data_IF_679541743553
#
_entry.id   IF_679541743553
#
_cell.length_a   1.000
_cell.length_b   1.000
_cell.length_c   1.000
_cell.angle_alpha   90.00
_cell.angle_beta   90.00
_cell.angle_gamma   90.00
#
_symmetry.space_group_name_H-M   'P 1'
#
loop_
_entity.id
_entity.type
_entity.pdbx_description
1 polymer ?
#
# COMPACT_ATOMS: atom_id res chain seq x y z
N UNK A 1 28.43 -43.45 5.34
CA UNK A 1 27.14 -43.23 5.45
C UNK A 1 26.38 -41.63 5.73
N UNK A 2 26.90 -40.47 4.68
CA UNK A 2 26.61 -39.04 5.36
C UNK A 2 25.07 -38.60 5.50
N UNK A 3 24.47 -38.50 5.83
CA UNK A 3 22.83 -37.89 6.17
C UNK A 3 23.10 -36.51 5.63
N UNK A 4 22.59 -36.38 4.70
CA UNK A 4 22.66 -34.91 4.12
C UNK A 4 21.13 -34.28 4.77
N UNK A 5 21.28 -33.43 5.85
CA UNK A 5 20.11 -32.44 6.38
C UNK A 5 19.90 -31.79 5.25
N UNK A 6 18.76 -31.91 4.72
CA UNK A 6 17.48 -30.73 3.82
C UNK A 6 17.38 -30.15 5.00
N UNK A 7 18.38 -28.93 3.96
CA UNK A 7 17.76 -27.78 4.43
C UNK A 7 15.56 -27.19 4.50
N UNK A 8 15.25 -27.38 5.20
CA UNK A 8 14.32 -26.14 5.49
C UNK A 8 13.65 -25.12 5.25
N UNK A 9 13.93 -24.70 3.56
CA UNK A 9 13.96 -23.50 3.66
C UNK A 9 13.11 -22.52 5.04
N UNK A 10 13.17 -21.55 5.42
CA UNK A 10 12.49 -20.54 6.16
C UNK A 10 11.63 -19.94 5.41
N UNK A 11 10.30 -20.26 5.47
CA UNK A 11 9.64 -19.84 4.96
C UNK A 11 8.70 -18.51 5.79
N UNK A 12 9.66 -17.69 6.07
CA UNK A 12 9.40 -16.22 6.23
C UNK A 12 8.63 -16.24 5.41
N UNK A 13 6.94 -15.46 6.02
CA UNK A 13 5.97 -15.29 4.79
C UNK A 13 6.29 -13.85 4.11
N UNK A 14 6.13 -13.60 2.88
CA UNK A 14 6.79 -12.88 1.90
C UNK A 14 5.80 -11.89 2.03
N UNK A 15 6.21 -10.87 2.33
CA UNK A 15 5.43 -9.39 2.13
C UNK A 15 4.82 -8.95 0.85
N UNK A 16 3.67 -8.71 1.68
CA UNK A 16 2.62 -8.61 -0.22
C UNK A 16 3.15 -7.55 -0.90
N UNK A 17 3.20 -7.91 -2.55
CA UNK A 17 3.74 -6.81 -3.10
C UNK A 17 2.32 -5.40 -2.52
N UNK A 18 3.32 -4.38 -2.80
CA UNK A 18 2.82 -2.71 -2.51
C UNK A 18 1.38 -2.28 -3.63
N UNK A 19 1.79 -3.32 -4.72
CA UNK A 19 0.77 -2.72 -5.55
C UNK A 19 0.73 -3.95 -6.40
N UNK A 20 -0.29 -4.42 -7.44
CA UNK A 20 -0.59 -5.27 -8.37
C UNK A 20 -1.22 -4.73 -9.61
N UNK A 21 -0.96 -4.56 -10.53
CA UNK A 21 -1.22 -3.99 -12.04
C UNK A 21 -1.44 -5.30 -12.79
N UNK A 22 -2.39 -5.20 -13.33
CA UNK A 22 -2.60 -6.00 -14.70
C UNK A 22 -3.62 -5.37 -15.37
N UNK A 23 -3.59 -5.98 -16.57
CA UNK A 23 -4.00 -5.63 -18.51
C UNK A 23 -3.87 -6.74 -19.10
N UNK A 24 -4.96 -6.20 -20.49
CA UNK A 24 -5.41 -7.46 -20.80
C UNK A 24 -4.60 -7.20 -22.40
N UNK A 25 -4.15 -6.32 -22.86
CA UNK A 25 -3.84 -6.07 -24.07
C UNK A 25 -2.06 -5.23 -24.05
N UNK A 26 -1.40 -6.32 -24.99
CA UNK A 26 0.07 -5.93 -25.52
C UNK A 26 0.93 -7.22 -24.06
N UNK A 27 2.18 -7.47 -25.09
CA UNK A 27 3.39 -7.78 -23.94
C UNK A 27 3.53 -6.86 -22.72
N UNK A 28 4.26 -7.38 -21.68
CA UNK A 28 4.36 -5.84 -20.96
C UNK A 28 5.68 -4.99 -21.56
N UNK A 29 4.87 -3.61 -21.41
CA UNK A 29 6.05 -2.77 -21.60
C UNK A 29 7.62 -2.46 -21.53
N UNK A 30 8.22 -2.66 -22.56
CA UNK A 30 9.58 -2.57 -21.90
C UNK A 30 10.13 -1.38 -20.72
N UNK A 31 10.91 -1.87 -20.01
CA UNK A 31 11.31 -0.99 -18.86
C UNK A 31 11.70 0.57 -19.13
N UNK A 32 12.73 0.69 -20.46
CA UNK A 32 12.59 1.59 -20.83
C UNK A 32 11.28 2.83 -21.29
N UNK A 33 10.26 2.34 -21.09
CA UNK A 33 9.16 3.17 -21.46
C UNK A 33 8.44 3.96 -20.26
N UNK A 34 8.56 3.37 -19.13
CA UNK A 34 8.46 3.10 -18.02
C UNK A 34 9.60 4.49 -17.85
N UNK A 35 10.39 4.45 -17.00
CA UNK A 35 11.23 5.35 -17.23
C UNK A 35 11.61 6.90 -18.18
N UNK A 36 10.95 6.80 -19.53
CA UNK A 36 10.49 7.93 -20.44
C UNK A 36 9.74 8.51 -19.46
N UNK A 37 8.46 7.72 -19.72
CA UNK A 37 7.47 8.21 -18.96
C UNK A 37 7.50 9.02 -17.29
N UNK A 38 8.27 8.48 -16.73
CA UNK A 38 8.35 9.19 -15.24
C UNK A 38 8.93 10.08 -15.27
N UNK A 39 10.49 10.43 -16.30
CA UNK A 39 10.70 10.75 -16.72
C UNK A 39 10.36 12.51 -16.90
N UNK A 40 9.44 12.48 -18.09
CA UNK A 40 8.80 13.15 -18.08
C UNK A 40 7.65 13.86 -17.51
N UNK A 41 7.30 12.74 -16.93
CA UNK A 41 6.14 13.38 -15.64
C UNK A 41 6.09 13.89 -14.19
N UNK A 42 7.14 13.33 -14.02
CA UNK A 42 8.48 13.39 -12.86
C UNK A 42 9.45 14.67 -12.82
N UNK A 43 9.86 14.75 -13.60
CA UNK A 43 11.41 15.29 -13.72
C UNK A 43 12.43 14.37 -13.92
N UNK A 44 12.71 13.27 -13.55
CA UNK A 44 13.59 11.87 -13.20
C UNK A 44 14.63 12.58 -12.52
N UNK A 45 15.91 11.05 -12.95
CA UNK A 45 16.02 10.18 -13.73
C UNK A 45 15.55 9.00 -13.05
N UNK A 46 14.56 8.10 -13.48
CA UNK A 46 14.53 6.79 -13.10
C UNK A 46 15.11 6.13 -13.76
N UNK A 47 16.12 4.96 -12.84
CA UNK A 47 17.53 4.52 -13.38
C UNK A 47 16.44 3.15 -13.40
N UNK A 48 16.48 2.17 -14.03
CA UNK A 48 16.37 0.76 -14.40
C UNK A 48 17.49 -0.15 -14.09
N UNK A 49 17.42 -0.93 -12.92
CA UNK A 49 18.39 -1.95 -13.03
C UNK A 49 17.63 -3.35 -13.55
N UNK A 50 18.30 -3.81 -14.58
CA UNK A 50 17.76 -5.74 -14.69
C UNK A 50 18.27 -6.32 -13.50
N UNK A 51 17.66 -7.52 -13.20
CA UNK A 51 17.68 -8.23 -12.20
C UNK A 51 17.62 -9.74 -12.52
N UNK A 52 18.61 -10.39 -13.07
CA UNK A 52 19.13 -11.87 -13.05
C UNK A 52 19.26 -12.42 -14.48
N UNK A 53 19.09 -13.31 -14.89
CA UNK A 53 18.95 -13.68 -15.91
C UNK A 53 17.91 -14.08 -17.23
N UNK A 54 16.90 -12.99 -15.99
CA UNK A 54 15.59 -13.29 -16.41
C UNK A 54 14.93 -11.99 -17.52
N UNK A 55 15.99 -11.59 -18.04
CA UNK A 55 16.15 -10.24 -19.16
C UNK A 55 15.17 -9.13 -18.29
N UNK A 56 14.21 -8.69 -19.34
CA UNK A 56 13.53 -7.58 -18.92
C UNK A 56 12.39 -7.80 -18.10
N UNK A 57 11.78 -8.72 -17.77
CA UNK A 57 11.01 -9.15 -16.81
C UNK A 57 10.59 -8.96 -15.47
N UNK A 58 12.09 -8.74 -14.84
CA UNK A 58 12.16 -8.74 -13.69
C UNK A 58 13.64 -6.96 -13.77
N UNK A 59 12.77 -6.56 -12.61
CA UNK A 59 14.30 -4.83 -12.64
C UNK A 59 13.62 -4.61 -10.99
N UNK A 60 14.81 -3.45 -11.25
CA UNK A 60 14.46 -2.37 -10.26
C UNK A 60 13.96 -1.28 -10.24
N UNK A 61 13.58 -0.77 -9.94
CA UNK A 61 13.05 1.08 -10.71
C UNK A 61 13.26 2.09 -9.47
N UNK A 62 14.35 2.62 -9.73
CA UNK A 62 15.66 3.62 -9.36
C UNK A 62 15.08 5.18 -8.92
N UNK A 63 15.06 6.48 -8.16
CA UNK A 63 14.95 7.76 -8.14
C UNK A 63 15.57 7.64 -6.92
N UNK A 64 16.82 8.41 -7.02
CA UNK A 64 17.08 9.20 -6.06
C UNK A 64 17.62 7.80 -5.13
N UNK A 65 17.03 7.75 -4.06
CA UNK A 65 17.53 6.71 -2.99
C UNK A 65 16.60 5.53 -2.65
N UNK A 66 15.31 5.98 -3.61
CA UNK A 66 13.74 5.25 -3.63
C UNK A 66 13.91 4.36 -4.69
N UNK A 67 13.87 2.76 -3.96
CA UNK A 67 13.86 1.69 -5.21
C UNK A 67 12.72 0.85 -4.98
N UNK A 68 11.76 0.37 -5.92
CA UNK A 68 10.88 -0.45 -6.17
C UNK A 68 11.48 -1.65 -7.22
N UNK A 69 10.88 -2.77 -6.47
CA UNK A 69 11.15 -3.75 -7.26
C UNK A 69 10.27 -4.07 -8.27
N UNK A 70 9.83 -4.25 -9.70
CA UNK A 70 9.11 -4.68 -10.39
C UNK A 70 9.39 -5.89 -10.96
N UNK A 71 8.33 -7.11 -11.09
CA UNK A 71 8.47 -8.23 -11.67
C UNK A 71 6.67 -8.02 -12.64
N UNK A 72 6.72 -8.76 -13.53
CA UNK A 72 6.34 -8.95 -15.02
C UNK A 72 5.55 -10.36 -15.36
N UNK A 73 7.04 -11.21 -15.51
CA UNK A 73 6.96 -12.91 -15.66
C UNK A 73 6.72 -13.25 -14.15
N UNK A 74 5.15 -13.38 -13.74
CA UNK A 74 4.52 -13.70 -12.62
C UNK A 74 4.62 -15.48 -12.92
N UNK A 75 4.76 -16.33 -12.23
CA UNK A 75 4.33 -17.46 -11.88
C UNK A 75 2.88 -17.99 -12.12
N UNK A 76 2.47 -19.02 -12.91
CA UNK A 76 0.95 -18.68 -13.30
C UNK A 76 -0.06 -19.06 -12.26
N UNK A 77 0.64 -20.04 -11.11
CA UNK A 77 -0.34 -20.04 -9.91
C UNK A 77 -0.23 -18.60 -9.16
N UNK A 78 0.68 -18.06 -9.30
CA UNK A 78 0.58 -16.42 -8.64
C UNK A 78 -0.29 -15.51 -9.57
N UNK A 79 -0.50 -16.14 -10.99
CA UNK A 79 -1.43 -15.15 -11.44
C UNK A 79 -2.74 -15.24 -11.24
N UNK A 80 -3.27 -16.33 -11.53
CA UNK A 80 -4.39 -17.14 -11.23
C UNK A 80 -4.77 -17.19 -9.66
N UNK A 81 -3.98 -16.61 -8.42
CA UNK A 81 -4.11 -16.74 -7.65
C UNK A 81 -4.49 -14.89 -7.16
N UNK A 82 -4.51 -13.80 -8.07
CA UNK A 82 -4.62 -12.63 -7.99
C UNK A 82 -5.58 -12.30 -8.62
N UNK A 83 -5.80 -13.08 -10.01
CA UNK A 83 -7.34 -13.51 -10.67
C UNK A 83 -8.56 -14.28 -9.46
N UNK A 84 -8.41 -14.77 -8.99
CA UNK A 84 -9.27 -15.87 -8.41
C UNK A 84 -9.57 -15.00 -7.08
N UNK A 85 -8.98 -14.21 -6.05
CA UNK A 85 -9.12 -13.05 -5.04
C UNK A 85 -9.74 -11.96 -5.81
N UNK A 86 -9.30 -11.20 -6.65
CA UNK A 86 -9.83 -10.02 -7.06
C UNK A 86 -11.07 -9.79 -7.86
N UNK A 87 -11.20 -11.15 -8.58
CA UNK A 87 -12.30 -11.88 -9.49
C UNK A 87 -12.02 -11.24 -10.96
N UNK A 88 -11.04 -11.04 -11.45
CA UNK A 88 -10.23 -9.90 -12.25
C UNK A 88 -9.93 -10.97 -13.63
N UNK A 89 -10.71 -10.56 -14.61
CA UNK A 89 -10.32 -10.94 -15.97
C UNK A 89 -9.01 -11.23 -16.85
N UNK A 90 -8.26 -9.81 -15.95
CA UNK A 90 -6.81 -9.41 -17.33
C UNK A 90 -6.15 -10.50 -17.80
N UNK A 91 -5.10 -10.92 -18.55
CA UNK A 91 -4.43 -12.09 -18.87
C UNK A 91 -3.15 -12.01 -18.21
N UNK A 92 -2.38 -10.40 -18.17
CA UNK A 92 -1.20 -10.18 -17.24
C UNK A 92 -1.50 -9.54 -16.57
N UNK A 93 -0.51 -10.07 -15.47
CA UNK A 93 -0.33 -9.53 -13.83
C UNK A 93 1.04 -9.20 -13.80
N UNK A 94 1.45 -7.65 -12.87
CA UNK A 94 2.45 -7.18 -12.30
C UNK A 94 2.64 -7.13 -10.80
N UNK A 95 3.62 -7.64 -10.19
CA UNK A 95 3.85 -7.03 -8.74
C UNK A 95 5.07 -5.88 -8.65
N UNK A 96 4.11 -4.76 -7.93
CA UNK A 96 5.37 -3.93 -7.47
C UNK A 96 5.19 -3.53 -5.92
N UNK A 97 6.94 -3.65 -5.87
CA UNK A 97 7.31 -4.38 -4.48
C UNK A 97 8.16 -3.37 -3.73
N UNK A 98 7.65 -2.12 -2.37
CA UNK A 98 8.79 -1.47 -2.10
C UNK A 98 9.95 -2.24 -1.54
N UNK A 99 11.16 -1.53 -2.08
CA UNK A 99 12.75 -1.74 -1.47
C UNK A 99 12.82 -1.39 -0.80
N UNK A 100 12.74 -1.00 0.70
CA UNK A 100 13.06 -0.66 1.84
C UNK A 100 14.62 -0.79 2.13
N UNK A 101 15.30 0.12 1.85
CA UNK A 101 16.79 -0.01 1.71
C UNK A 101 17.27 1.37 2.48
N UNK A 102 17.94 0.95 3.73
CA UNK A 102 18.13 2.17 4.46
C UNK A 102 16.88 2.66 5.57
N UNK A 103 17.03 3.78 6.56
CA UNK A 103 16.37 4.36 7.07
C UNK A 103 15.66 5.79 5.64
N UNK A 104 15.76 5.31 5.11
CA UNK A 104 14.49 6.28 3.56
C UNK A 104 13.59 6.84 4.67
N UNK A 105 12.80 7.52 3.79
CA UNK A 105 11.94 8.24 4.17
C UNK A 105 10.56 7.25 3.51
N UNK A 106 9.93 6.57 4.30
CA UNK A 106 8.90 5.68 4.00
C UNK A 106 7.66 6.99 3.46
N UNK A 107 7.65 7.68 3.36
CA UNK A 107 6.36 8.84 2.65
C UNK A 107 7.23 8.60 0.78
N UNK A 108 7.84 8.83 1.13
CA UNK A 108 8.89 9.07 -0.46
C UNK A 108 8.66 7.49 -0.92
N UNK A 109 9.11 6.63 -0.09
CA UNK A 109 8.90 5.52 -1.15
C UNK A 109 7.51 4.59 -1.25
N UNK A 110 6.56 5.20 -0.55
CA UNK A 110 5.39 4.78 -0.93
C UNK A 110 4.92 5.94 -2.12
N UNK A 111 5.03 7.16 -1.97
CA UNK A 111 5.24 7.91 -3.21
C UNK A 111 5.67 7.42 -4.92
N UNK A 112 6.88 7.22 -4.60
CA UNK A 112 7.64 6.25 -5.55
C UNK A 112 7.34 5.22 -5.91
N UNK A 113 6.68 3.96 -5.24
CA UNK A 113 5.89 2.87 -5.65
C UNK A 113 4.77 3.19 -6.41
N UNK A 114 3.46 4.38 -5.94
CA UNK A 114 2.79 4.86 -6.90
C UNK A 114 2.49 5.51 -7.57
N UNK A 115 4.25 5.73 -7.93
CA UNK A 115 4.13 6.27 -9.12
C UNK A 115 4.36 5.40 -10.22
N UNK A 116 5.14 4.32 -9.93
CA UNK A 116 5.44 3.07 -10.73
C UNK A 116 4.53 2.70 -11.15
N UNK A 117 3.13 2.25 -9.78
CA UNK A 117 2.14 2.23 -10.45
C UNK A 117 1.43 2.45 -11.11
N UNK A 118 1.44 3.68 -11.36
CA UNK A 118 0.55 4.74 -12.17
C UNK A 118 1.09 4.68 -13.60
N UNK A 119 1.94 4.75 -13.47
CA UNK A 119 3.01 4.66 -14.84
C UNK A 119 2.81 3.23 -15.81
N UNK A 120 2.97 2.43 -14.56
CA UNK A 120 2.54 0.75 -15.13
C UNK A 120 0.64 1.09 -15.92
N UNK A 121 0.13 1.49 -15.14
CA UNK A 121 -1.21 1.40 -14.93
C UNK A 121 -1.28 2.47 -16.79
N UNK A 122 -1.23 3.23 -16.82
CA UNK A 122 -1.70 3.97 -17.76
C UNK A 122 -0.57 3.63 -19.18
N UNK A 123 0.54 2.95 -19.08
CA UNK A 123 0.98 2.28 -19.91
C UNK A 123 0.62 1.45 -20.56
N UNK A 124 -0.07 0.22 -20.17
CA UNK A 124 -1.05 -0.82 -20.36
C UNK A 124 -2.37 -1.00 -20.40
N UNK A 125 -2.60 0.77 -20.44
CA UNK A 125 -4.65 0.95 -19.77
C UNK A 125 -5.04 0.05 -18.86
N UNK A 126 -4.70 -0.70 -17.94
CA UNK A 126 -4.67 -1.33 -16.98
C UNK A 126 -5.00 -1.09 -15.61
N UNK A 127 -4.92 -2.11 -14.85
CA UNK A 127 -5.76 -1.86 -13.67
C UNK A 127 -4.82 -1.69 -12.41
N UNK A 128 -4.41 -1.02 -10.95
CA UNK A 128 -3.59 -0.94 -10.62
C UNK A 128 -4.85 -1.05 -9.45
N UNK A 129 -4.19 -2.26 -8.24
CA UNK A 129 -4.88 -3.11 -6.98
C UNK A 129 -3.51 -2.81 -5.75
N UNK A 130 -3.78 -1.07 -4.98
CA UNK A 130 -3.00 -1.16 -3.74
C UNK A 130 -3.52 -2.28 -3.19
N UNK A 131 -2.88 -2.80 -2.41
CA UNK A 131 -3.08 -4.60 -1.88
C UNK A 131 -3.15 -3.86 -0.49
N UNK A 132 -2.17 -2.99 0.01
CA UNK A 132 -2.37 -2.25 1.57
C UNK A 132 -3.28 -1.25 1.78
N UNK A 133 -4.06 -0.64 0.68
CA UNK A 133 -5.22 0.53 0.48
C UNK A 133 -6.35 -0.72 0.39
N UNK A 134 -6.33 -1.23 0.12
CA UNK A 134 -7.35 -2.29 -0.30
C UNK A 134 -8.42 -1.47 -1.46
N UNK A 135 -7.88 -1.35 -2.45
CA UNK A 135 -8.33 0.03 -3.46
C UNK A 135 -7.73 -0.62 -4.98
N UNK A 136 -9.08 -0.37 -5.80
CA UNK A 136 -8.76 -0.42 -7.33
C UNK A 136 -8.69 0.74 -7.70
N UNK A 137 -7.32 1.17 -8.71
CA UNK A 137 -7.16 2.27 -9.16
C UNK A 137 -6.90 2.48 -10.98
N UNK A 138 -8.22 2.70 -11.56
CA UNK A 138 -8.11 2.67 -12.99
C UNK A 138 -7.60 4.05 -13.70
N UNK A 139 -7.09 3.83 -14.94
CA UNK A 139 -6.72 5.20 -15.59
C UNK A 139 -7.14 6.66 -14.93
N UNK A 140 -8.49 6.64 -15.43
CA UNK A 140 -9.34 7.94 -14.70
C UNK A 140 -8.90 8.31 -13.05
N UNK A 141 -9.23 7.21 -12.30
CA UNK A 141 -8.24 7.54 -10.84
C UNK A 141 -7.16 8.37 -10.22
N UNK A 142 -6.26 7.35 -11.53
CA UNK A 142 -4.73 7.85 -11.59
C UNK A 142 -4.84 9.95 -12.18
N UNK A 143 -6.07 9.86 -12.29
CA UNK A 143 -6.06 11.76 -13.38
C UNK A 143 -6.13 12.49 -12.03
N UNK A 144 -6.72 12.34 -11.17
CA UNK A 144 -7.22 13.19 -9.54
C UNK A 144 -5.82 13.17 -8.56
N UNK A 145 -4.93 12.30 -9.06
CA UNK A 145 -4.38 11.94 -7.92
C UNK A 145 -2.76 12.52 -8.64
N UNK A 146 -2.07 13.87 -8.50
CA UNK A 146 -1.33 14.62 -8.97
C UNK A 146 -0.05 14.10 -8.34
N UNK A 147 0.32 13.11 -7.81
CA UNK A 147 1.53 12.52 -6.99
C UNK A 147 3.18 12.87 -7.18
N UNK A 148 2.86 14.71 -7.35
CA UNK A 148 3.67 15.42 -7.53
C UNK A 148 4.58 15.51 -6.72
N UNK A 149 3.70 15.77 -5.12
CA UNK A 149 4.39 15.85 -3.61
C UNK A 149 3.69 14.78 -3.15
N UNK A 150 4.08 14.24 -1.78
CA UNK A 150 3.00 13.52 -0.96
C UNK A 150 2.31 13.74 -0.10
N UNK A 151 0.80 12.84 -0.47
CA UNK A 151 -0.06 13.23 0.19
C UNK A 151 -0.97 11.99 0.50
N UNK A 152 -1.30 12.03 2.31
CA UNK A 152 -1.64 11.16 2.55
C UNK A 152 -2.84 10.28 2.17
N UNK A 153 -4.10 11.08 1.97
CA UNK A 153 -5.17 11.08 1.13
C UNK A 153 -4.94 9.87 0.19
N UNK A 154 -3.92 10.23 -0.71
CA UNK A 154 -3.40 9.51 -2.29
C UNK A 154 -3.17 7.59 -1.33
N UNK A 155 -2.99 7.47 -0.27
CA UNK A 155 -2.04 6.65 0.41
C UNK A 155 -2.88 5.65 1.23
N UNK A 156 -3.54 6.36 2.23
CA UNK A 156 -4.65 6.05 3.39
C UNK A 156 -5.80 6.32 3.48
N UNK A 157 -6.71 5.53 3.58
CA UNK A 157 -8.44 5.05 3.29
C UNK A 157 -8.94 4.76 4.71
N UNK A 158 -9.98 5.88 5.32
CA UNK A 158 -10.91 5.13 6.29
C UNK A 158 -12.17 4.37 5.90
N UNK A 159 -11.93 2.87 6.18
CA UNK A 159 -13.29 2.16 6.42
C UNK A 159 -14.49 1.92 6.68
N UNK A 160 -15.51 2.03 6.83
CA UNK A 160 -16.66 1.41 7.74
C UNK A 160 -17.61 0.69 7.26
N UNK A 161 -17.39 -0.15 8.88
CA UNK A 161 -18.81 -1.25 8.55
C UNK A 161 -20.00 -1.46 10.10
N UNK A 162 -21.18 -1.28 9.38
CA UNK A 162 -21.96 -1.38 10.58
C UNK A 162 -21.88 -2.84 11.18
N UNK A 163 -21.98 -2.48 12.41
CA UNK A 163 -22.09 -4.14 13.23
C UNK A 163 -24.02 -3.60 13.84
N UNK A 164 -24.71 -4.26 13.50
CA UNK A 164 -25.95 -3.43 13.52
C UNK A 164 -26.33 -4.39 15.16
N UNK A 165 -25.97 -5.23 14.96
CA UNK A 165 -25.94 -6.16 16.51
C UNK A 165 -25.17 -5.72 17.96
N UNK A 166 -24.30 -4.17 17.32
CA UNK A 166 -23.58 -4.11 18.63
C UNK A 166 -24.30 -2.59 18.21
N UNK A 167 -25.07 -1.97 17.73
CA UNK A 167 -25.06 -0.38 17.76
C UNK A 167 -23.94 0.26 17.74
N UNK A 168 -23.25 -0.23 17.00
CA UNK A 168 -21.96 0.73 16.75
C UNK A 168 -21.63 0.74 15.29
N UNK A 169 -20.66 1.89 14.75
CA UNK A 169 -20.37 1.62 13.60
C UNK A 169 -18.66 1.56 13.62
N UNK A 170 -17.54 0.78 12.88
CA UNK A 170 -16.66 0.29 12.95
C UNK A 170 -15.83 1.13 11.97
N UNK A 171 -15.00 2.30 12.45
CA UNK A 171 -14.24 3.10 11.58
C UNK A 171 -12.47 2.39 11.63
N UNK A 172 -11.89 2.48 10.37
CA UNK A 172 -10.57 1.99 10.29
C UNK A 172 -9.50 2.58 9.06
N UNK A 173 -8.26 2.45 9.83
CA UNK A 173 -7.90 2.84 8.18
C UNK A 173 -7.55 1.35 7.80
N UNK A 174 -6.82 1.36 6.38
CA UNK A 174 -6.19 0.63 5.36
C UNK A 174 -5.04 1.60 5.03
N UNK A 175 -3.78 1.09 5.03
CA UNK A 175 -2.74 2.37 4.62
C UNK A 175 -1.42 2.40 5.35
N UNK A 176 -1.60 2.18 6.78
CA UNK A 176 -0.77 3.06 7.18
C UNK A 176 0.58 1.56 7.27
N UNK A 177 0.36 0.40 7.41
CA UNK A 177 1.03 -0.38 7.37
C UNK A 177 2.15 -0.18 5.57
N UNK A 178 1.92 0.67 4.70
CA UNK A 178 3.07 0.72 3.81
C UNK A 178 4.11 1.98 4.26
N UNK A 179 3.80 2.18 6.05
CA UNK A 179 5.11 3.72 6.28
C UNK A 179 5.48 2.73 7.49
N UNK A 180 4.95 1.71 7.61
CA UNK A 180 5.25 0.04 8.37
C UNK A 180 4.80 0.70 10.12
N UNK A 181 3.88 1.82 10.28
CA UNK A 181 2.83 1.91 11.56
C UNK A 181 1.69 0.53 11.16
N UNK A 182 1.27 0.56 12.18
CA UNK A 182 -0.39 -0.03 12.94
C UNK A 182 -1.32 0.44 12.21
N UNK A 183 -2.61 0.16 11.79
CA UNK A 183 -3.70 0.65 11.41
C UNK A 183 -4.02 0.80 12.45
N UNK A 184 -5.21 2.53 12.15
CA UNK A 184 -5.53 2.73 13.61
C UNK A 184 -7.55 2.77 12.99
N UNK A 185 -8.30 2.39 14.45
CA UNK A 185 -9.29 2.27 14.45
C UNK A 185 -10.17 2.61 16.26
N UNK A 186 -11.81 3.23 15.32
CA UNK A 186 -12.59 3.47 16.27
C UNK A 186 -14.20 3.17 16.15
N UNK A 187 -14.45 3.33 17.01
CA UNK A 187 -16.14 2.12 17.61
C UNK A 187 -16.70 3.68 17.69
N UNK A 188 -17.42 3.71 17.05
CA UNK A 188 -19.24 5.17 17.72
C UNK A 188 -20.47 4.59 17.58
N UNK A 189 -21.21 5.18 18.14
CA UNK A 189 -22.17 5.00 17.89
C UNK A 189 -23.18 5.23 16.60
N UNK A 190 -24.20 4.34 16.30
CA UNK A 190 -25.26 4.58 14.76
C UNK A 190 -25.62 6.20 15.18
N UNK A 191 -26.26 6.63 14.32
CA UNK A 191 -26.21 7.88 13.92
C UNK A 191 -25.55 9.58 13.69
N UNK A 192 -24.60 9.45 14.37
CA UNK A 192 -23.11 10.60 14.36
C UNK A 192 -22.86 10.65 12.86
N UNK A 193 -22.34 11.77 12.41
CA UNK A 193 -21.86 11.90 11.50
C UNK A 193 -20.66 11.25 11.52
N UNK A 194 -20.59 10.79 9.85
CA UNK A 194 -19.27 9.91 10.06
C UNK A 194 -18.32 10.76 9.50
N UNK A 195 -18.08 12.31 8.75
CA UNK A 195 -16.93 12.87 8.12
C UNK A 195 -16.34 13.35 9.17
N UNK A 196 -16.68 13.67 10.81
CA UNK A 196 -15.74 14.29 11.82
C UNK A 196 -14.77 13.18 12.39
N UNK A 197 -15.33 11.84 11.94
CA UNK A 197 -14.68 10.81 12.54
C UNK A 197 -13.84 10.24 11.76
N UNK A 198 -13.48 10.66 10.23
CA UNK A 198 -12.94 10.18 9.01
C UNK A 198 -11.71 11.37 9.21
N UNK A 199 -12.51 12.39 9.54
CA UNK A 199 -11.35 13.64 9.28
C UNK A 199 -10.23 13.11 10.44
N UNK A 200 -10.64 12.91 11.44
CA UNK A 200 -10.55 12.69 13.04
C UNK A 200 -8.77 11.55 12.99
N UNK A 201 -9.49 10.15 11.67
CA UNK A 201 -8.76 9.62 11.54
C UNK A 201 -7.57 9.48 10.58
N UNK A 202 -8.12 10.55 9.54
CA UNK A 202 -6.91 10.52 8.66
C UNK A 202 -5.92 11.74 9.19
N UNK A 203 -6.71 13.26 10.03
CA UNK A 203 -5.43 13.97 10.92
C UNK A 203 -4.07 12.94 11.69
N UNK A 204 -4.98 11.94 12.18
CA UNK A 204 -3.94 10.94 13.18
C UNK A 204 -3.32 10.46 12.31
N UNK A 205 -3.39 9.59 11.25
CA UNK A 205 -2.89 9.22 10.66
C UNK A 205 -1.52 10.04 9.73
N UNK A 206 -1.98 11.29 9.51
CA UNK A 206 -0.84 12.22 9.25
C UNK A 206 0.23 12.70 10.26
N UNK A 207 -0.09 12.64 11.38
CA UNK A 207 0.56 12.73 12.77
C UNK A 207 1.99 11.72 12.78
N UNK A 208 0.77 10.86 12.75
CA UNK A 208 2.09 9.01 12.65
C UNK A 208 2.93 8.89 11.79
N UNK A 209 2.35 9.33 10.56
CA UNK A 209 3.06 9.09 9.61
C UNK A 209 4.35 10.52 9.08
N UNK A 210 4.23 11.43 9.91
CA UNK A 210 5.18 12.68 10.23
C UNK A 210 5.93 11.99 10.83
N UNK A 211 5.38 11.98 12.01
CA UNK A 211 6.36 11.23 13.60
C UNK A 211 7.41 10.34 13.36
N UNK A 212 6.90 9.48 12.09
CA UNK A 212 7.39 8.19 11.50
C UNK A 212 7.38 6.53 13.48
N UNK A 213 6.28 7.13 13.91
CA UNK A 213 6.59 6.46 15.26
C UNK A 213 5.24 5.74 15.11
N UNK A 214 5.29 3.96 15.99
CA UNK A 214 4.61 3.35 16.11
C UNK A 214 3.93 3.86 17.35
N UNK A 215 2.37 4.00 17.42
CA UNK A 215 1.89 4.46 18.77
C UNK A 215 1.99 3.30 19.57
N UNK A 216 2.11 3.60 20.76
CA UNK A 216 1.83 2.36 21.69
C UNK A 216 0.50 2.16 22.81
N UNK A 217 0.03 2.18 23.19
CA UNK A 217 -0.48 1.73 24.03
C UNK A 217 -0.80 2.57 24.97
N UNK A 218 -1.97 3.77 25.75
CA UNK A 218 -1.52 4.72 26.74
C UNK A 218 -0.74 6.26 25.94
N UNK A 219 -0.46 5.99 24.35
CA UNK A 219 -0.03 7.12 24.22
C UNK A 219 -1.06 7.94 24.21
N UNK A 220 -0.75 9.20 24.05
CA UNK A 220 -1.23 10.47 24.01
C UNK A 220 -1.04 11.27 22.79
N UNK A 221 -1.80 11.81 21.94
CA UNK A 221 -1.38 12.47 20.35
C UNK A 221 -2.01 13.40 20.38
N UNK A 222 -1.85 14.57 20.38
CA UNK A 222 -2.86 16.11 20.21
C UNK A 222 -3.04 16.15 18.54
N UNK A 223 -3.79 16.61 18.51
CA UNK A 223 -4.16 17.16 17.11
C UNK A 223 -4.69 18.32 16.91
N UNK A 224 -3.42 19.20 16.14
CA UNK A 224 -3.64 20.59 15.43
C UNK A 224 -5.03 21.37 14.91
N UNK A 225 -5.45 20.03 14.31
CA UNK A 225 -6.88 21.10 13.49
C UNK A 225 -8.10 20.52 14.38
N UNK A 226 -8.30 19.44 15.12
CA UNK A 226 -9.15 19.46 15.65
C UNK A 226 -8.93 20.08 16.96
N UNK A 227 -7.67 20.16 17.31
CA UNK A 227 -7.57 20.46 19.23
C UNK A 227 -7.99 19.46 20.29
N UNK A 228 -8.51 18.26 19.73
CA UNK A 228 -8.73 17.42 20.77
C UNK A 228 -7.37 16.39 21.06
N UNK A 229 -7.41 15.59 22.36
CA UNK A 229 -6.14 15.19 22.29
C UNK A 229 -6.85 13.36 22.36
N UNK A 230 -6.28 12.63 21.24
CA UNK A 230 -6.29 11.12 20.96
C UNK A 230 -5.68 10.31 21.65
N UNK A 231 -6.54 9.17 22.66
CA UNK A 231 -5.75 8.17 22.95
C UNK A 231 -5.67 6.94 22.60
N UNK A 232 -4.44 6.32 22.54
CA UNK A 232 -4.54 4.35 21.99
C UNK A 232 -5.00 3.52 23.40
N UNK A 233 -5.74 2.90 23.38
CA UNK A 233 -6.60 2.43 24.38
C UNK A 233 -6.15 0.82 24.12
N UNK A 234 -6.40 0.30 23.11
CA UNK A 234 -5.87 -1.16 22.72
C UNK A 234 -4.91 -1.21 21.56
N UNK A 235 -4.42 -2.51 21.73
CA UNK A 235 -3.99 -2.99 19.91
C UNK A 235 -4.81 -4.28 20.13
N UNK A 236 -4.62 -5.27 18.73
CA UNK A 236 -5.27 -6.03 18.24
C UNK A 236 -4.74 -6.37 16.97
N UNK A 237 -4.51 -7.77 17.25
CA UNK A 237 -4.34 -8.26 15.63
C UNK A 237 -5.93 -9.04 14.92
N UNK A 238 -6.15 -7.94 13.61
CA UNK A 238 -7.35 -8.66 12.90
C UNK A 238 -7.07 -9.20 12.10
N UNK A 239 -7.71 -10.90 11.52
CA UNK A 239 -7.69 -11.48 10.38
C UNK A 239 -8.78 -11.27 9.70
N UNK A 240 -9.49 -10.84 9.60
CA UNK A 240 -11.40 -10.67 8.92
C UNK A 240 -11.31 -9.61 7.90
N UNK A 241 -10.36 -8.81 7.78
CA UNK A 241 -9.73 -8.14 7.02
C UNK A 241 -8.84 -8.62 5.43
N UNK A 242 -9.32 -10.02 5.50
CA UNK A 242 -8.33 -10.68 4.24
C UNK A 242 -7.17 -10.42 4.56
N UNK A 243 -6.46 -10.38 5.60
CA UNK A 243 -5.14 -10.64 6.12
C UNK A 243 -5.00 -10.02 7.30
N UNK A 244 -3.77 -10.74 8.51
CA UNK A 244 -3.66 -10.33 9.28
C UNK A 244 -3.22 -8.87 9.48
N UNK A 245 -3.93 -7.87 10.39
CA UNK A 245 -3.59 -6.41 10.59
C UNK A 245 -3.38 -5.86 11.76
N UNK A 246 -2.19 -5.68 12.45
CA UNK A 246 -2.01 -5.16 13.68
C UNK A 246 -3.03 -3.31 13.43
N UNK A 247 -3.70 -3.47 14.63
CA UNK A 247 -4.98 -2.34 14.73
C UNK A 247 -4.79 -1.51 16.26
N UNK A 248 -4.64 -0.46 16.39
CA UNK A 248 -4.78 0.58 17.43
C UNK A 248 -5.99 0.75 17.34
N UNK A 249 -6.87 0.46 18.39
CA UNK A 249 -8.31 1.46 18.95
C UNK A 249 -7.68 2.50 19.55
N UNK A 250 -8.43 3.82 19.07
CA UNK A 250 -8.34 4.92 19.75
C UNK A 250 -9.84 5.64 20.75
N UNK A 251 -9.13 6.43 21.22
CA UNK A 251 -10.91 7.65 21.44
C UNK A 251 -10.47 8.61 21.61
N UNK A 252 -11.25 9.92 21.74
CA UNK A 252 -11.06 11.17 21.71
C UNK A 252 -12.07 11.55 22.07
N UNK A 253 -12.56 12.66 22.99
CA UNK A 253 -13.55 13.26 24.00
C UNK A 253 -13.86 14.45 22.99
#
# INVERSE_FOLDING_TARGET
>A
MKKIKKKTASSKPRTPPAFVVGFTHADPPPPGYLAAWFNEAYGGPLTIHLMGSMGHHRYEAAHTTWRATVQMALPDDVVNGWRDRLNWSHAHVVEIRQSPQGRGDRRDLALHTARIARGLTLLTEGTAYDVIGDVFLNPSDWSDMRLDGFTLRDHVRVFQEEHLGRGHVWFYTKGLMKFGLDEIETYRPLGLPDRPTIDTLLELSEVLVAAHKVAKVRDRILLSDAGHEVRIIRHRTDCTIGRSVPLREVRWE
#
